data_IF_747023859801
#
_entry.id   IF_747023859801
#
_cell.length_a   1.000
_cell.length_b   1.000
_cell.length_c   1.000
_cell.angle_alpha   90.00
_cell.angle_beta   90.00
_cell.angle_gamma   90.00
#
_symmetry.space_group_name_H-M   'P 1'
#
loop_
_entity.id
_entity.type
_entity.pdbx_description
1 polymer ?
#
# COMPACT_ATOMS: atom_id res chain seq x y z
N UNK A 1 -36.30 -30.42 8.21
CA UNK A 1 -35.13 -30.14 7.71
C UNK A 1 -35.23 -28.44 7.20
N UNK A 2 -36.27 -28.03 6.54
CA UNK A 2 -36.35 -26.93 6.07
C UNK A 2 -36.01 -25.67 7.02
N UNK A 3 -36.75 -25.96 8.22
CA UNK A 3 -36.13 -24.90 9.07
C UNK A 3 -35.25 -24.49 9.95
N UNK A 4 -34.15 -25.95 9.70
CA UNK A 4 -32.64 -25.52 9.82
C UNK A 4 -31.97 -25.05 9.07
N UNK A 5 -32.28 -25.26 7.63
CA UNK A 5 -31.40 -24.72 6.49
C UNK A 5 -31.97 -23.17 6.43
N UNK A 6 -33.19 -22.94 6.46
CA UNK A 6 -34.17 -21.32 6.93
C UNK A 6 -32.87 -20.51 7.54
N UNK A 7 -32.87 -21.12 9.26
CA UNK A 7 -31.89 -20.92 10.45
C UNK A 7 -30.44 -20.94 9.96
N UNK A 8 -29.82 -21.41 9.49
CA UNK A 8 -28.75 -21.83 9.02
C UNK A 8 -28.81 -20.32 7.76
N UNK A 9 -29.46 -20.21 6.93
CA UNK A 9 -29.53 -18.92 5.82
C UNK A 9 -29.17 -18.23 6.13
N UNK A 10 -30.53 -17.90 7.55
CA UNK A 10 -30.53 -16.27 8.23
C UNK A 10 -29.44 -16.25 8.62
N UNK A 11 -28.67 -17.05 9.56
CA UNK A 11 -27.66 -16.91 10.64
C UNK A 11 -26.52 -16.19 9.47
N UNK A 12 -26.34 -17.16 8.90
CA UNK A 12 -25.25 -16.94 7.72
C UNK A 12 -25.53 -15.65 6.96
N UNK A 13 -26.65 -14.73 6.42
CA UNK A 13 -26.86 -13.73 6.17
C UNK A 13 -26.39 -12.56 6.97
N UNK A 14 -27.01 -12.96 8.49
CA UNK A 14 -26.98 -12.04 9.46
C UNK A 14 -25.23 -12.04 9.86
N UNK A 15 -25.09 -12.74 9.98
CA UNK A 15 -23.28 -12.53 10.14
C UNK A 15 -22.35 -11.47 8.99
N UNK A 16 -22.75 -12.77 7.90
CA UNK A 16 -21.97 -11.47 6.36
C UNK A 16 -22.59 -10.45 6.46
N UNK A 17 -23.76 -10.00 6.55
CA UNK A 17 -24.34 -8.24 7.03
C UNK A 17 -23.13 -7.57 7.72
N UNK A 18 -23.45 -7.84 8.95
CA UNK A 18 -22.57 -7.31 9.97
C UNK A 18 -21.26 -7.11 10.03
N UNK A 19 -20.21 -8.61 9.45
CA UNK A 19 -19.11 -8.54 9.01
C UNK A 19 -18.54 -7.27 8.74
N UNK A 20 -19.17 -6.46 7.56
CA UNK A 20 -18.29 -6.00 7.01
C UNK A 20 -18.83 -4.18 7.13
N UNK A 21 -19.50 -4.14 7.87
CA UNK A 21 -20.42 -2.97 8.45
C UNK A 21 -18.99 -1.56 8.39
N UNK A 22 -17.81 -2.39 9.39
CA UNK A 22 -16.36 -1.57 9.44
C UNK A 22 -16.06 -0.57 8.35
N UNK A 23 -15.99 -1.02 7.21
CA UNK A 23 -15.97 -0.87 6.03
C UNK A 23 -16.74 0.77 5.70
N UNK A 24 -18.14 0.84 6.25
CA UNK A 24 -18.63 1.79 5.54
C UNK A 24 -17.61 3.45 6.04
N UNK A 25 -17.05 3.57 7.15
CA UNK A 25 -15.83 5.15 7.64
C UNK A 25 -14.73 4.92 6.61
N UNK A 26 -14.21 3.91 6.37
CA UNK A 26 -13.20 4.15 5.26
C UNK A 26 -13.46 4.46 4.20
N UNK A 27 -15.15 3.88 3.67
CA UNK A 27 -15.51 4.61 2.06
C UNK A 27 -16.18 5.79 2.46
N UNK A 28 -16.16 6.36 3.13
CA UNK A 28 -16.83 7.90 3.66
C UNK A 28 -15.81 8.77 3.58
N UNK A 29 -14.15 8.07 4.43
CA UNK A 29 -13.21 8.95 4.40
C UNK A 29 -12.72 9.68 2.87
N UNK A 30 -12.93 8.32 2.17
CA UNK A 30 -12.27 8.28 0.53
C UNK A 30 -12.89 9.22 -0.21
N UNK A 31 -14.04 8.63 -0.22
CA UNK A 31 -15.20 9.73 -0.87
C UNK A 31 -14.94 11.18 -0.51
N UNK A 32 -14.92 11.35 0.45
CA UNK A 32 -14.35 12.78 1.27
C UNK A 32 -13.54 13.69 0.91
N UNK A 33 -12.80 12.43 1.03
CA UNK A 33 -10.92 12.75 0.81
C UNK A 33 -11.09 13.44 -1.08
N UNK A 34 -11.57 12.66 -1.74
CA UNK A 34 -11.38 12.66 -3.01
C UNK A 34 -12.40 13.57 -3.80
N UNK A 35 -13.25 13.66 -3.09
CA UNK A 35 -14.08 15.07 -3.64
C UNK A 35 -13.01 16.12 -3.31
N UNK A 36 -12.70 16.29 -1.93
CA UNK A 36 -11.74 17.78 -1.81
C UNK A 36 -10.88 17.82 -2.64
N UNK A 37 -10.02 16.36 -2.83
CA UNK A 37 -8.88 16.33 -3.93
C UNK A 37 -9.21 16.79 -5.28
N UNK A 38 -10.44 16.68 -5.65
CA UNK A 38 -10.61 16.86 -6.93
C UNK A 38 -10.55 18.83 -6.97
N UNK A 39 -11.64 19.23 -6.07
CA UNK A 39 -12.04 20.59 -6.07
C UNK A 39 -10.70 21.55 -5.45
N UNK A 40 -9.69 21.04 -5.11
CA UNK A 40 -8.44 21.58 -4.74
C UNK A 40 -7.29 21.46 -6.49
N UNK A 41 -7.24 19.84 -6.93
CA UNK A 41 -6.35 19.80 -8.29
C UNK A 41 -7.30 18.61 -8.75
N UNK A 42 -7.80 18.64 -9.68
CA UNK A 42 -8.59 18.14 -10.84
C UNK A 42 -7.56 17.37 -11.61
N UNK A 43 -6.11 17.56 -11.39
CA UNK A 43 -4.88 16.67 -12.39
C UNK A 43 -5.06 14.81 -11.37
N UNK A 44 -5.76 15.08 -10.75
CA UNK A 44 -5.90 13.75 -9.87
C UNK A 44 -6.41 12.76 -10.60
N UNK A 45 -7.28 12.49 -11.17
CA UNK A 45 -8.24 11.98 -13.31
C UNK A 45 -7.99 11.50 -13.73
N UNK A 46 -6.29 12.78 -14.24
CA UNK A 46 -5.71 12.56 -15.20
C UNK A 46 -5.22 11.41 -16.04
N UNK A 47 -4.61 10.43 -16.54
CA UNK A 47 -3.96 9.59 -16.77
C UNK A 47 -2.33 9.36 -15.95
N UNK A 48 -1.76 10.23 -16.29
CA UNK A 48 -0.95 10.53 -14.57
C UNK A 48 -0.79 10.80 -13.88
N UNK A 49 -1.91 11.30 -13.44
CA UNK A 49 -2.35 11.67 -11.80
C UNK A 49 -2.93 9.71 -11.72
N UNK A 50 -3.75 9.15 -12.20
CA UNK A 50 -3.99 8.03 -11.72
C UNK A 50 -2.50 6.63 -11.63
N UNK A 51 -2.27 6.79 -12.85
CA UNK A 51 -0.42 6.26 -12.78
C UNK A 51 0.06 6.30 -12.04
N UNK A 52 0.43 7.45 -11.78
CA UNK A 52 1.25 7.90 -10.29
C UNK A 52 0.39 7.55 -8.59
N UNK A 53 -0.51 7.64 -8.68
CA UNK A 53 -1.35 7.04 -7.70
C UNK A 53 -0.98 5.63 -7.36
N UNK A 54 -1.51 5.25 -8.52
CA UNK A 54 -1.34 3.63 -8.71
C UNK A 54 -0.35 3.23 -8.08
N UNK A 55 0.97 3.54 -8.63
CA UNK A 55 2.61 3.53 -8.31
C UNK A 55 3.19 4.16 -6.86
N UNK A 56 2.33 5.23 -6.16
CA UNK A 56 2.77 5.62 -4.76
C UNK A 56 2.14 4.46 -4.03
N UNK A 57 1.25 4.05 -4.36
CA UNK A 57 0.21 3.31 -3.62
C UNK A 57 0.31 2.10 -3.21
N UNK A 58 1.10 1.64 -4.51
CA UNK A 58 1.14 0.06 -4.53
C UNK A 58 2.23 -0.94 -3.33
N UNK A 59 3.35 0.01 -3.08
CA UNK A 59 4.41 -0.35 -1.67
C UNK A 59 3.61 -0.50 -0.73
N UNK A 60 2.46 0.83 -0.80
CA UNK A 60 1.71 0.82 0.69
C UNK A 60 0.83 -0.28 0.97
N UNK A 61 -0.06 -0.35 -0.29
CA UNK A 61 -1.39 -1.43 -0.17
C UNK A 61 -0.58 -2.94 -0.10
N UNK A 62 0.31 -3.39 -0.87
CA UNK A 62 1.25 -4.74 -0.21
C UNK A 62 1.22 -4.54 0.96
N UNK A 63 2.27 -3.34 1.57
CA UNK A 63 2.66 -3.93 3.21
C UNK A 63 1.32 -3.89 3.99
N UNK A 64 0.36 -3.43 3.52
CA UNK A 64 -0.97 -3.16 4.13
C UNK A 64 -1.33 -4.57 4.19
N UNK A 65 -1.31 -5.35 3.29
CA UNK A 65 -1.88 -6.78 3.13
C UNK A 65 -1.15 -7.62 3.51
N UNK A 66 0.08 -7.61 3.90
CA UNK A 66 1.05 -8.48 4.98
C UNK A 66 0.75 -8.17 6.04
N UNK A 67 0.61 -6.60 6.94
CA UNK A 67 0.11 -6.36 8.23
C UNK A 67 -1.44 -7.03 8.30
N UNK A 68 -1.90 -7.09 7.39
CA UNK A 68 -3.53 -7.55 7.50
C UNK A 68 -3.70 -8.94 7.82
N UNK A 69 -2.64 -9.48 7.40
CA UNK A 69 -2.39 -11.44 7.78
C UNK A 69 -1.73 -11.11 9.07
N UNK A 70 -0.70 -10.53 9.51
CA UNK A 70 -0.17 -10.36 10.78
C UNK A 70 -1.44 -10.30 12.10
N UNK A 71 -2.31 -8.69 11.99
CA UNK A 71 -2.59 -8.13 12.62
C UNK A 71 -4.22 -9.13 13.14
N UNK A 72 -4.33 -10.11 11.89
CA UNK A 72 -5.74 -10.65 12.00
C UNK A 72 -5.57 -12.39 12.80
N UNK A 73 -4.07 -12.30 12.75
CA UNK A 73 -3.73 -13.14 13.42
C UNK A 73 -4.11 -13.21 15.05
N UNK A 74 -4.63 -11.88 15.93
CA UNK A 74 -4.47 -11.40 17.24
C UNK A 74 -3.28 -11.42 18.11
N UNK A 75 -4.05 -11.13 19.17
CA UNK A 75 -2.71 -11.39 20.33
C UNK A 75 -1.57 -9.94 19.92
N UNK A 76 -2.14 -9.10 19.40
CA UNK A 76 -1.56 -7.75 19.41
C UNK A 76 -0.35 -7.31 17.92
N UNK A 77 -0.58 -8.45 17.35
CA UNK A 77 0.59 -8.79 16.18
C UNK A 77 0.64 -7.55 15.67
N UNK A 78 1.61 -6.99 15.43
CA UNK A 78 1.80 -5.69 14.93
C UNK A 78 3.23 -5.97 14.55
N UNK A 79 3.23 -5.97 12.95
CA UNK A 79 5.01 -6.76 12.67
C UNK A 79 5.86 -4.69 12.57
N UNK A 80 6.06 -4.41 13.54
CA UNK A 80 7.29 -3.24 13.15
C UNK A 80 8.38 -3.13 12.39
N UNK A 81 8.75 -4.53 12.00
CA UNK A 81 9.79 -5.23 11.56
C UNK A 81 9.65 -4.97 9.75
N UNK A 82 8.49 -4.74 9.72
CA UNK A 82 8.11 -5.18 7.77
C UNK A 82 8.49 -4.21 7.06
N UNK A 83 8.62 -2.40 7.35
CA UNK A 83 9.51 -1.34 6.83
C UNK A 83 10.63 -1.55 6.58
N UNK A 84 11.65 -1.75 7.73
CA UNK A 84 13.26 -1.86 7.64
C UNK A 84 13.55 -3.09 6.61
N UNK A 85 12.07 -4.20 6.81
CA UNK A 85 12.19 -5.56 6.29
C UNK A 85 12.34 -5.33 4.72
N UNK A 86 11.26 -4.10 4.30
CA UNK A 86 10.82 -3.72 2.69
C UNK A 86 12.37 -3.06 2.72
N UNK A 87 13.14 -2.38 3.27
CA UNK A 87 14.13 -1.65 2.77
C UNK A 87 15.24 -2.66 2.73
N UNK A 88 15.52 -3.71 3.61
CA UNK A 88 17.00 -4.89 3.86
C UNK A 88 16.74 -5.12 2.09
N UNK A 89 15.30 -5.53 2.03
CA UNK A 89 15.39 -6.56 0.20
C UNK A 89 15.73 -5.34 -0.73
N UNK A 90 15.45 -4.36 -0.54
CA UNK A 90 15.63 -3.02 -1.43
C UNK A 90 17.35 -3.26 -1.29
N UNK A 91 17.83 -2.67 -0.60
CA UNK A 91 19.40 -2.21 -0.52
C UNK A 91 20.32 -3.34 -0.90
N UNK A 92 20.03 -4.59 -0.23
CA UNK A 92 20.65 -6.03 -0.65
C UNK A 92 20.52 -6.61 -2.09
N UNK A 93 19.06 -6.05 -2.66
CA UNK A 93 19.14 -6.55 -4.26
C UNK A 93 19.69 -5.94 -5.19
N UNK A 94 19.57 -4.73 -4.48
CA UNK A 94 20.55 -3.18 -5.71
C UNK A 94 21.88 -3.84 -5.13
N UNK A 95 22.89 -4.10 -4.56
CA UNK A 95 23.94 -4.31 -4.00
C UNK A 95 23.99 -5.51 -4.53
N UNK A 96 23.55 -6.97 -4.57
CA UNK A 96 23.55 -7.85 -5.56
C UNK A 96 23.78 -8.10 -6.64
N UNK A 97 22.67 -6.89 -7.25
CA UNK A 97 22.68 -6.69 -8.62
C UNK A 97 23.87 -6.07 -9.20
N UNK A 98 24.38 -4.82 -8.31
CA UNK A 98 25.91 -4.33 -8.78
C UNK A 98 27.00 -5.47 -8.54
N UNK A 99 26.66 -6.61 -8.14
CA UNK A 99 28.00 -7.30 -7.79
C UNK A 99 27.72 -8.46 -8.83
N UNK A 100 26.50 -8.47 -9.62
CA UNK A 100 26.57 -9.45 -10.74
C UNK A 100 25.71 -10.64 -10.47
N UNK A 101 25.05 -10.48 -9.59
CA UNK A 101 24.11 -11.89 -9.48
C UNK A 101 23.10 -11.46 -9.67
N UNK A 102 22.15 -10.51 -9.45
CA UNK A 102 20.64 -10.54 -9.67
C UNK A 102 20.33 -10.10 -11.04
N UNK A 103 21.22 -10.79 -12.41
CA UNK A 103 20.88 -9.94 -13.04
C UNK A 103 19.54 -10.46 -14.00
N UNK A 104 18.68 -10.97 -13.27
CA UNK A 104 17.41 -11.48 -13.94
C UNK A 104 16.21 -11.18 -13.26
N UNK A 105 14.79 -10.81 -14.10
CA UNK A 105 13.64 -10.55 -13.09
C UNK A 105 13.30 -11.79 -12.26
N UNK A 106 13.31 -12.92 -12.89
CA UNK A 106 13.12 -14.34 -11.78
C UNK A 106 14.12 -14.53 -10.85
N UNK A 107 15.48 -13.91 -11.11
CA UNK A 107 15.92 -14.23 -9.91
C UNK A 107 15.98 -13.09 -8.87
N UNK A 108 16.00 -12.45 -9.18
CA UNK A 108 15.57 -10.91 -8.11
C UNK A 108 13.97 -11.72 -7.45
N UNK A 109 12.78 -11.75 -8.34
CA UNK A 109 11.50 -12.20 -7.65
C UNK A 109 11.94 -13.55 -6.46
N UNK A 110 12.50 -14.47 -7.12
CA UNK A 110 12.95 -15.65 -6.08
C UNK A 110 13.79 -14.98 -4.78
N UNK A 111 14.78 -13.93 -4.98
CA UNK A 111 15.36 -13.59 -4.14
C UNK A 111 14.65 -12.59 -2.83
N UNK A 112 13.52 -11.94 -3.36
CA UNK A 112 12.79 -11.10 -2.58
C UNK A 112 11.69 -12.19 -1.99
N UNK A 113 11.03 -13.51 -2.29
CA UNK A 113 9.99 -14.21 -2.14
C UNK A 113 10.81 -15.12 -0.90
N UNK A 114 12.48 -15.48 -1.18
CA UNK A 114 13.23 -16.08 -0.30
C UNK A 114 13.26 -15.24 1.45
N UNK A 115 13.44 -13.94 0.75
CA UNK A 115 13.90 -13.17 2.23
C UNK A 115 12.59 -13.34 2.97
N UNK A 116 11.70 -12.85 2.20
CA UNK A 116 10.13 -12.65 2.62
C UNK A 116 10.02 -14.24 3.40
N UNK A 117 9.75 -15.01 3.47
CA UNK A 117 9.34 -16.27 3.69
C UNK A 117 9.98 -16.76 4.94
N UNK A 118 12.09 -16.51 4.89
CA UNK A 118 12.85 -16.68 6.03
C UNK A 118 12.36 -15.78 6.70
N UNK A 119 12.27 -14.78 6.66
CA UNK A 119 12.00 -13.44 8.15
C UNK A 119 11.26 -14.23 8.59
N UNK A 120 9.82 -14.47 7.99
CA UNK A 120 8.30 -14.07 8.80
C UNK A 120 8.21 -15.57 9.12
N UNK A 121 8.70 -16.75 8.32
CA UNK A 121 9.36 -18.14 9.15
C UNK A 121 9.86 -17.83 10.71
N UNK A 122 11.26 -17.33 10.54
CA UNK A 122 11.63 -17.17 11.99
C UNK A 122 11.19 -16.00 12.99
N UNK A 123 10.32 -15.25 12.07
CA UNK A 123 9.55 -14.74 13.28
C UNK A 123 8.39 -15.33 13.75
N UNK A 124 7.75 -16.28 13.32
CA UNK A 124 6.33 -16.93 13.98
C UNK A 124 7.10 -18.16 14.49
N UNK A 125 8.13 -19.04 14.43
CA UNK A 125 8.74 -19.64 15.24
C UNK A 125 8.95 -19.21 16.19
N UNK A 126 10.02 -18.01 16.77
CA UNK A 126 9.80 -17.12 17.75
C UNK A 126 8.16 -16.91 18.45
N UNK A 127 7.75 -16.20 17.77
CA UNK A 127 6.21 -16.46 18.40
C UNK A 127 5.60 -17.72 19.35
N UNK A 128 5.57 -18.65 18.07
CA UNK A 128 4.48 -19.71 18.18
C UNK A 128 5.22 -21.11 19.55
N UNK A 129 6.29 -21.01 19.13
CA UNK A 129 7.09 -21.99 20.01
C UNK A 129 7.95 -20.98 21.11
N UNK A 130 8.73 -20.24 20.92
CA UNK A 130 9.47 -19.63 22.26
C UNK A 130 7.96 -18.58 22.97
N UNK A 131 7.04 -18.47 22.33
CA UNK A 131 6.42 -17.59 22.75
C UNK A 131 6.58 -16.33 23.47
N UNK A 132 7.65 -16.10 22.52
CA UNK A 132 8.08 -14.13 22.66
C UNK A 132 6.50 -13.36 22.55
N UNK A 133 6.55 -12.15 22.56
CA UNK A 133 5.55 -11.31 22.48
C UNK A 133 5.49 -10.78 21.50
N UNK A 134 4.70 -10.80 20.30
CA UNK A 134 4.85 -10.51 18.88
C UNK A 134 5.56 -9.03 18.70
N UNK A 135 5.01 -8.52 19.02
CA UNK A 135 5.71 -6.63 19.22
C UNK A 135 7.02 -6.69 19.66
N UNK A 136 7.66 -7.59 20.65
CA UNK A 136 8.18 -7.79 20.75
C UNK A 136 9.77 -8.39 19.78
N UNK A 137 8.99 -9.59 19.29
CA UNK A 137 10.06 -9.53 17.91
C UNK A 137 9.82 -8.63 17.05
N UNK A 138 8.87 -8.37 16.66
CA UNK A 138 9.20 -7.13 15.55
C UNK A 138 9.85 -5.82 15.80
N UNK A 139 9.62 -5.42 16.97
CA UNK A 139 10.64 -4.23 17.68
C UNK A 139 12.35 -4.97 17.42
N UNK A 140 12.50 -5.69 17.65
CA UNK A 140 14.01 -6.50 17.54
C UNK A 140 14.50 -6.56 15.90
N UNK A 141 13.22 -7.22 15.42
CA UNK A 141 13.90 -7.00 13.81
C UNK A 141 13.66 -5.58 13.21
N UNK A 142 12.84 -4.78 13.92
CA UNK A 142 12.77 -3.31 13.23
C UNK A 142 14.51 -2.84 13.43
N UNK A 143 15.02 -2.72 14.42
CA UNK A 143 16.15 -2.59 14.77
C UNK A 143 17.63 -3.25 14.14
N UNK A 144 17.04 -4.85 13.90
CA UNK A 144 18.16 -5.06 13.28
C UNK A 144 18.52 -4.68 11.66
N UNK A 145 16.85 -4.89 11.23
CA UNK A 145 17.16 -4.56 9.82
C UNK A 145 17.09 -2.82 9.39
N UNK A 146 17.28 -2.09 10.39
CA UNK A 146 17.10 -0.82 10.24
C UNK A 146 19.30 -0.85 10.39
N UNK A 147 19.64 -1.42 11.51
CA UNK A 147 21.10 -1.24 11.36
C UNK A 147 22.13 -1.79 10.20
N UNK A 148 21.01 -3.30 10.02
CA UNK A 148 21.63 -3.73 8.46
C UNK A 148 21.62 -3.05 7.41
N UNK A 149 20.22 -2.62 7.03
CA UNK A 149 20.34 -1.59 5.93
C UNK A 149 21.33 -0.45 5.91
N UNK A 150 21.86 0.48 6.29
CA UNK A 150 22.98 1.19 7.13
C UNK A 150 24.34 0.42 6.84
N UNK A 151 24.90 -0.64 7.19
CA UNK A 151 25.75 -1.24 7.02
C UNK A 151 25.84 -1.98 5.50
N UNK A 152 24.91 -2.24 4.55
CA UNK A 152 24.77 -2.65 3.26
C UNK A 152 24.92 -1.43 2.20
N UNK A 153 24.51 -0.35 2.97
CA UNK A 153 24.28 0.71 2.41
C UNK A 153 24.25 1.70 3.02
N UNK A 154 25.32 2.58 3.25
CA UNK A 154 25.20 3.53 4.65
C UNK A 154 24.30 4.69 4.06
N UNK A 155 24.65 5.01 2.76
CA UNK A 155 24.06 6.06 1.57
C UNK A 155 22.82 5.62 0.35
N UNK A 156 21.79 6.47 0.35
CA UNK A 156 21.07 6.20 -0.81
C UNK A 156 21.81 6.30 -2.19
N UNK A 157 22.11 5.04 -2.77
CA UNK A 157 22.64 4.94 -3.71
C UNK A 157 22.85 3.26 -4.78
N UNK A 158 23.48 3.73 -5.57
CA UNK A 158 23.11 1.92 -6.86
C UNK A 158 21.89 2.68 -7.59
N UNK A 159 21.79 1.82 -8.56
CA UNK A 159 20.75 1.79 -9.98
C UNK A 159 19.88 0.22 -9.87
N UNK A 160 18.84 0.75 -10.19
CA UNK A 160 17.71 -0.55 -10.05
C UNK A 160 18.12 -1.01 -11.71
N UNK A 161 18.01 -2.81 -11.34
CA UNK A 161 18.14 -2.85 -13.07
C UNK A 161 17.18 -2.08 -13.94
N UNK A 162 17.84 -2.30 -15.16
CA UNK A 162 17.07 -1.28 -16.60
C UNK A 162 15.66 -2.09 -16.83
N UNK A 163 15.03 -3.47 -17.02
CA UNK A 163 13.78 -4.11 -16.70
C UNK A 163 13.07 -3.10 -15.52
N UNK A 164 13.61 -2.83 -14.27
CA UNK A 164 12.38 -2.53 -13.12
C UNK A 164 12.84 -0.62 -13.06
N UNK A 165 13.30 -0.03 -13.76
CA UNK A 165 12.97 1.35 -13.93
C UNK A 165 12.08 1.43 -14.52
N UNK A 166 11.61 1.44 -15.32
CA UNK A 166 10.42 1.50 -16.34
C UNK A 166 8.82 1.51 -15.34
N UNK A 167 8.87 0.72 -14.66
CA UNK A 167 8.06 0.16 -13.53
C UNK A 167 7.54 1.52 -12.90
N UNK A 168 8.55 2.24 -12.02
CA UNK A 168 8.73 3.19 -11.28
C UNK A 168 8.40 4.01 -12.11
N UNK A 169 8.20 4.24 -13.43
CA UNK A 169 7.21 5.80 -14.23
C UNK A 169 6.37 6.09 -13.62
N UNK A 170 5.27 5.69 -13.89
CA UNK A 170 3.90 5.73 -13.57
C UNK A 170 2.92 6.77 -14.47
N UNK A 171 3.03 6.80 -15.17
CA UNK A 171 2.72 7.99 -16.58
C UNK A 171 1.29 7.15 -17.28
N UNK A 172 1.48 5.67 -17.14
CA UNK A 172 0.35 4.85 -17.73
C UNK A 172 -0.39 4.52 -16.42
N UNK A 173 -1.90 4.07 -16.61
CA UNK A 173 -2.89 3.42 -15.91
C UNK A 173 -2.13 1.88 -15.62
N UNK A 174 -2.11 1.49 -17.12
CA UNK A 174 -1.52 -0.23 -17.15
C UNK A 174 -0.28 -0.53 -17.29
N UNK A 175 0.42 -0.21 -15.90
CA UNK A 175 2.03 -0.40 -15.89
C UNK A 175 1.66 -1.46 -15.12
N UNK A 176 3.48 -2.56 -14.78
CA UNK A 176 3.15 -3.57 -14.32
C UNK A 176 3.08 -3.71 -12.92
N UNK A 177 3.27 -2.54 -12.48
CA UNK A 177 3.60 -2.16 -10.76
C UNK A 177 1.71 -2.64 -11.03
N UNK A 178 0.66 -1.53 -11.68
CA UNK A 178 -0.77 -2.53 -11.82
C UNK A 178 -1.55 -3.56 -11.84
N UNK A 179 -0.54 -4.81 -12.73
CA UNK A 179 -0.87 -5.46 -13.22
C UNK A 179 -0.30 -6.52 -12.11
N UNK A 180 0.99 -6.30 -10.82
CA UNK A 180 1.36 -6.68 -10.14
C UNK A 180 0.66 -6.41 -8.76
N UNK A 181 -0.46 -5.52 -8.51
CA UNK A 181 -1.18 -5.23 -7.61
C UNK A 181 -2.12 -5.58 -7.44
N UNK A 182 -2.83 -5.63 -9.00
CA UNK A 182 -3.81 -6.71 -9.44
C UNK A 182 -4.08 -8.00 -9.05
N UNK A 183 -2.66 -8.62 -9.53
CA UNK A 183 -2.19 -9.89 -9.17
C UNK A 183 -2.03 -10.70 -7.84
N UNK A 184 -1.73 -9.56 -6.94
CA UNK A 184 -1.57 -9.62 -5.31
C UNK A 184 -3.12 -9.54 -4.76
N UNK A 185 -3.90 -8.81 -4.77
CA UNK A 185 -5.11 -8.65 -5.04
C UNK A 185 -6.05 -9.62 -5.02
N UNK A 186 -5.71 -10.47 -6.46
CA UNK A 186 -6.36 -11.11 -6.92
C UNK A 186 -6.19 -12.95 -5.68
N UNK A 187 -4.40 -12.72 -5.47
CA UNK A 187 -4.62 -13.39 -4.29
C UNK A 187 -5.00 -13.59 -3.18
N UNK A 188 -4.83 -12.42 -2.47
CA UNK A 188 -5.63 -12.16 -1.41
C UNK A 188 -6.92 -12.71 -1.38
N UNK A 189 -7.66 -12.37 -2.14
CA UNK A 189 -8.91 -12.66 -2.66
C UNK A 189 -9.20 -13.73 -2.64
N UNK A 190 -8.24 -14.58 -3.46
CA UNK A 190 -8.52 -16.26 -3.33
C UNK A 190 -8.43 -16.96 -1.61
N UNK A 191 -7.55 -16.27 -1.20
CA UNK A 191 -7.11 -16.83 0.38
C UNK A 191 -7.88 -16.55 1.29
N UNK A 192 -9.10 -15.05 1.10
CA UNK A 192 -10.22 -15.28 1.76
C UNK A 192 -11.58 -16.01 1.30
N UNK A 193 -11.44 -17.09 0.05
CA UNK A 193 -12.11 -17.88 0.28
C UNK A 193 -12.14 -19.50 0.47
N UNK A 194 -10.63 -19.52 1.36
CA UNK A 194 -10.35 -21.04 1.91
C UNK A 194 -10.47 -20.82 3.24
N UNK A 195 -10.53 -22.27 3.89
CA UNK A 195 -10.57 -22.46 4.91
C UNK A 195 -9.88 -21.96 5.99
N UNK A 196 -8.76 -21.94 5.82
CA UNK A 196 -7.52 -20.78 6.76
C UNK A 196 -8.13 -19.19 7.01
N UNK A 197 -8.60 -18.76 5.85
CA UNK A 197 -9.05 -17.51 6.58
C UNK A 197 -10.22 -17.31 7.52
N UNK A 198 -11.34 -18.17 7.56
CA UNK A 198 -12.26 -18.82 8.71
C UNK A 198 -11.49 -18.80 9.60
N UNK A 199 -10.78 -19.80 9.97
CA UNK A 199 -9.80 -20.31 11.11
C UNK A 199 -8.94 -18.64 11.57
N UNK A 200 -7.99 -18.18 10.62
CA UNK A 200 -7.33 -16.62 10.92
C UNK A 200 -8.37 -15.66 11.71
N UNK A 201 -9.43 -15.67 11.01
CA UNK A 201 -10.45 -14.80 11.55
C UNK A 201 -11.18 -15.22 12.94
N UNK A 202 -11.30 -16.82 13.18
CA UNK A 202 -11.65 -16.75 14.26
C UNK A 202 -10.95 -16.84 15.11
N UNK A 203 -9.72 -17.50 14.98
CA UNK A 203 -8.63 -17.58 16.03
C UNK A 203 -8.08 -16.01 16.44
N UNK A 204 -8.32 -15.04 15.21
CA UNK A 204 -8.27 -13.54 15.86
C UNK A 204 -9.10 -12.99 17.01
N UNK A 205 -10.34 -13.69 16.58
CA UNK A 205 -11.39 -12.99 18.04
C UNK A 205 -11.37 -13.65 18.67
N UNK A 206 -11.16 -15.06 19.11
CA UNK A 206 -10.98 -15.63 20.39
C UNK A 206 -10.09 -16.97 20.18
N UNK A 207 -9.13 -16.93 20.10
CA UNK A 207 -8.38 -17.47 20.64
C UNK A 207 -8.23 -19.03 21.47
N UNK A 208 -8.98 -18.49 22.32
CA UNK A 208 -9.87 -19.98 23.45
C UNK A 208 -10.52 -20.33 22.37
N UNK A 209 -11.70 -20.19 22.08
CA UNK A 209 -12.61 -20.33 21.28
C UNK A 209 -12.13 -21.19 19.76
N UNK A 210 -11.53 -20.69 19.10
CA UNK A 210 -10.68 -20.80 17.90
C UNK A 210 -9.94 -22.83 18.38
N UNK A 211 -9.35 -22.31 19.23
CA UNK A 211 -8.44 -23.80 19.95
C UNK A 211 -9.66 -25.25 20.98
N UNK A 212 -10.46 -24.76 20.99
CA UNK A 212 -11.49 -25.71 21.35
C UNK A 212 -12.64 -26.46 20.40
N UNK A 213 -12.32 -25.55 18.69
CA UNK A 213 -13.20 -25.89 18.02
C UNK A 213 -12.07 -26.26 17.11
N UNK A 214 -11.16 -27.12 17.56
CA UNK A 214 -10.00 -27.75 16.96
C UNK A 214 -8.79 -26.97 15.70
N UNK A 215 -8.93 -25.92 15.53
CA UNK A 215 -8.19 -25.20 14.78
C UNK A 215 -6.58 -25.31 15.27
N UNK A 216 -5.74 -25.64 14.74
CA UNK A 216 -4.36 -25.55 14.40
C UNK A 216 -4.00 -24.38 15.15
N UNK A 217 -4.09 -24.33 15.99
CA UNK A 217 -3.51 -22.18 16.10
C UNK A 217 -1.62 -21.95 15.97
N UNK A 218 -1.02 -22.64 16.10
CA UNK A 218 0.41 -22.55 15.82
C UNK A 218 0.82 -22.42 14.26
N UNK A 219 -0.21 -23.61 13.60
CA UNK A 219 -0.38 -23.82 11.84
C UNK A 219 -0.58 -22.72 11.16
N UNK A 220 -2.11 -22.27 11.77
CA UNK A 220 -2.72 -20.84 11.14
C UNK A 220 -2.07 -19.85 11.41
N UNK A 221 -1.29 -19.42 12.71
CA UNK A 221 -0.05 -18.25 12.64
C UNK A 221 1.24 -18.52 12.06
N UNK A 222 1.59 -19.03 11.52
CA UNK A 222 2.86 -19.76 11.50
C UNK A 222 2.33 -19.22 9.48
N UNK A 223 1.16 -20.20 8.97
CA UNK A 223 0.91 -19.56 7.20
C UNK A 223 0.66 -18.07 7.33
N UNK A 224 0.05 -17.68 8.08
CA UNK A 224 -0.11 -16.23 8.09
C UNK A 224 0.81 -15.28 8.40
N UNK A 225 2.18 -15.94 8.70
CA UNK A 225 3.12 -14.56 8.68
C UNK A 225 3.68 -15.05 6.91
N UNK A 226 3.83 -16.49 6.73
CA UNK A 226 4.74 -16.87 5.49
C UNK A 226 3.91 -16.12 4.38
N UNK A 227 2.87 -15.94 4.38
CA UNK A 227 1.56 -15.19 3.35
C UNK A 227 2.06 -13.76 3.60
N UNK A 228 1.97 -12.99 4.94
CA UNK A 228 2.86 -11.82 5.07
C UNK A 228 4.16 -11.53 4.56
N UNK A 229 5.29 -12.41 4.45
CA UNK A 229 6.31 -12.54 3.91
C UNK A 229 6.14 -12.45 2.50
N UNK A 230 5.60 -13.09 1.70
CA UNK A 230 5.24 -13.09 0.53
C UNK A 230 4.74 -11.34 -0.45
N UNK A 231 3.83 -10.79 0.53
CA UNK A 231 3.42 -9.34 0.49
C UNK A 231 4.47 -8.35 0.48
N UNK A 232 5.07 -8.80 1.34
CA UNK A 232 6.32 -7.68 1.77
C UNK A 232 7.27 -7.37 1.33
N UNK A 233 7.67 -8.98 0.34
CA UNK A 233 8.68 -9.10 -0.88
C UNK A 233 7.81 -8.62 -2.09
N UNK A 234 7.21 -8.06 -2.23
CA UNK A 234 6.09 -7.80 -3.28
C UNK A 234 5.87 -6.26 -3.04
N UNK A 235 5.83 -5.96 -2.10
CA UNK A 235 6.13 -4.76 -1.71
C UNK A 235 7.28 -3.85 -1.58
N UNK A 236 8.45 -4.52 -1.34
CA UNK A 236 9.57 -4.43 -1.70
C UNK A 236 10.21 -4.61 -3.14
N UNK A 237 9.65 -4.93 -3.92
CA UNK A 237 9.92 -4.57 -5.50
C UNK A 237 9.38 -4.15 -6.33
N UNK A 238 7.89 -3.26 -5.59
CA UNK A 238 7.53 -2.57 -6.06
C UNK A 238 8.60 -1.02 -5.51
N UNK A 239 8.39 -1.15 -4.00
CA UNK A 239 9.03 0.35 -3.66
C UNK A 239 10.56 0.38 -4.08
N UNK A 240 11.16 -0.80 -4.40
CA UNK A 240 12.37 -0.37 -5.43
C UNK A 240 12.65 0.19 -6.68
N UNK A 241 11.30 -0.37 -6.91
CA UNK A 241 10.73 0.46 -8.67
C UNK A 241 10.64 1.90 -8.34
N UNK A 242 9.84 2.51 -7.66
CA UNK A 242 9.52 3.67 -6.93
C UNK A 242 10.66 4.76 -7.03
N UNK A 243 11.05 3.94 -6.19
CA UNK A 243 12.90 4.73 -5.85
C UNK A 243 13.75 4.64 -6.58
N UNK A 244 14.37 3.60 -8.05
CA UNK A 244 15.12 3.35 -8.92
C UNK A 244 16.30 3.42 -8.28
N UNK A 245 16.75 3.26 -6.83
CA UNK A 245 17.95 2.76 -5.89
C UNK A 245 18.23 2.00 -4.86
N UNK A 246 18.57 1.96 -4.45
CA UNK A 246 19.06 1.58 -3.13
C UNK A 246 18.68 2.74 -1.92
N UNK A 247 17.46 2.76 -0.99
CA UNK A 247 17.66 3.41 0.37
C UNK A 247 17.16 2.68 1.37
N UNK A 248 18.24 2.82 2.50
CA UNK A 248 18.47 2.19 3.88
C UNK A 248 17.47 2.78 4.87
N UNK A 249 16.92 3.85 4.79
CA UNK A 249 15.95 4.83 5.60
C UNK A 249 14.31 5.18 5.16
N UNK A 250 14.49 5.18 3.68
CA UNK A 250 12.95 5.23 3.22
C UNK A 250 12.04 3.38 3.67
N UNK A 251 12.28 3.00 3.98
CA UNK A 251 11.92 1.69 3.85
C UNK A 251 10.99 1.57 5.11
N UNK A 252 11.73 2.25 5.56
CA UNK A 252 11.29 2.23 7.62
C UNK A 252 10.09 2.74 7.89
N UNK A 253 9.90 3.97 6.92
CA UNK A 253 8.62 4.87 7.12
C UNK A 253 7.22 4.21 6.79
N UNK A 254 7.40 2.99 5.59
CA UNK A 254 6.34 2.15 5.99
C UNK A 254 5.83 1.53 6.74
N UNK A 255 6.32 1.13 7.79
CA UNK A 255 6.02 0.53 9.00
C UNK A 255 4.89 1.42 9.73
N UNK A 256 5.07 2.48 9.73
CA UNK A 256 3.85 4.07 10.16
C UNK A 256 2.69 3.64 9.26
N UNK A 257 3.12 4.41 7.96
CA UNK A 257 2.16 4.24 6.81
C UNK A 257 1.30 2.74 6.90
N UNK A 258 1.97 1.64 6.85
CA UNK A 258 1.25 0.89 7.07
C UNK A 258 0.15 0.36 7.70
N UNK A 259 0.70 0.26 9.12
CA UNK A 259 -0.29 0.30 10.13
C UNK A 259 -1.47 1.10 10.18
N UNK A 260 -0.73 2.63 10.13
CA UNK A 260 -1.90 3.63 9.91
C UNK A 260 -2.95 3.06 8.37
N UNK A 261 -2.81 2.71 7.58
CA UNK A 261 -3.51 2.35 6.21
C UNK A 261 -4.15 1.02 6.69
N UNK A 262 -3.89 0.18 7.73
CA UNK A 262 -4.68 -1.05 7.96
C UNK A 262 -5.67 0.07 8.90
N UNK A 263 -5.26 0.82 10.12
CA UNK A 263 -6.24 1.02 11.01
C UNK A 263 -7.26 1.38 10.39
N UNK A 264 -6.94 3.04 9.77
CA UNK A 264 -7.50 3.81 8.70
C UNK A 264 -8.73 2.98 7.57
N UNK A 265 -8.16 1.61 7.25
CA UNK A 265 -9.38 0.58 6.71
C UNK A 265 -10.15 0.11 7.56
N UNK A 266 -10.19 -0.06 8.62
CA UNK A 266 -10.97 -0.36 9.75
C UNK A 266 -10.54 -1.76 9.82
N UNK A 267 -9.32 -2.52 9.77
CA UNK A 267 -8.87 -3.62 10.42
C UNK A 267 -8.60 -3.12 11.47
N UNK A 268 -8.97 -4.56 12.78
CA UNK A 268 -8.39 -4.27 14.36
C UNK A 268 -6.83 -4.98 14.56
N UNK A 269 -6.57 -4.31 15.39
CA UNK A 269 -5.28 -4.50 16.04
C UNK A 269 -5.09 -5.85 16.92
N UNK A 270 -6.63 -6.19 17.64
CA UNK A 270 -6.66 -6.82 18.42
C UNK A 270 -6.85 -8.19 17.45
N UNK A 271 -7.20 -8.40 16.60
CA UNK A 271 -7.45 -9.33 15.51
C UNK A 271 -8.76 -9.81 15.16
N UNK A 272 -8.90 -10.63 14.30
CA UNK A 272 -9.98 -10.68 13.66
C UNK A 272 -11.03 -10.22 12.75
N UNK A 273 -11.17 -8.89 12.47
CA UNK A 273 -11.48 -7.76 11.44
C UNK A 273 -10.03 -7.51 10.63
N UNK A 274 -10.48 -7.54 9.41
CA UNK A 274 -9.46 -6.74 8.46
C UNK A 274 -9.87 -7.62 6.70
N UNK A 275 -8.82 -6.91 5.65
CA UNK A 275 -9.56 -8.03 4.51
C UNK A 275 -8.77 -7.14 3.18
N UNK A 276 -8.71 -7.17 2.09
CA UNK A 276 -8.50 -6.31 1.13
C UNK A 276 -8.75 -4.87 0.81
N UNK A 277 -10.10 -5.43 0.45
CA UNK A 277 -10.43 -3.71 0.30
C UNK A 277 -10.64 -2.88 1.55
N UNK A 278 -10.33 -3.12 2.55
CA UNK A 278 -10.31 -2.36 3.76
C UNK A 278 -8.91 -1.59 3.40
N UNK A 279 -7.72 -2.37 3.12
CA UNK A 279 -6.46 -2.23 3.04
C UNK A 279 -6.12 -1.29 2.06
N UNK A 280 -6.86 -1.67 0.54
CA UNK A 280 -6.83 -0.75 -0.10
C UNK A 280 -7.42 0.67 -0.05
N UNK A 281 -8.37 0.81 0.72
CA UNK A 281 -8.86 2.30 1.50
C UNK A 281 -8.24 2.92 2.14
N UNK A 282 -7.58 2.19 3.01
CA UNK A 282 -6.77 2.64 4.06
C UNK A 282 -5.45 3.37 3.51
N UNK A 283 -5.17 2.37 2.61
CA UNK A 283 -3.32 3.41 1.61
C UNK A 283 -3.69 4.46 0.77
N UNK A 284 -5.15 4.47 -0.06
CA UNK A 284 -5.92 5.51 -1.09
C UNK A 284 -5.90 6.40 -0.04
N UNK A 285 -6.99 6.16 0.76
CA UNK A 285 -6.90 7.38 1.99
C UNK A 285 -5.44 8.50 2.54
N UNK A 286 -4.96 7.48 2.88
CA UNK A 286 -3.04 8.32 3.26
C UNK A 286 -2.75 8.84 1.63
N UNK A 287 -2.45 8.46 0.41
CA UNK A 287 -2.62 8.77 -0.55
C UNK A 287 -3.25 10.10 -0.84
N UNK A 288 -4.40 10.06 -0.75
CA UNK A 288 -5.44 11.60 -1.08
C UNK A 288 -4.85 12.54 0.09
N UNK A 289 -4.89 12.31 1.25
CA UNK A 289 -4.49 13.44 2.26
C UNK A 289 -3.17 13.61 1.57
N UNK A 290 -1.93 12.87 1.41
CA UNK A 290 -0.79 13.45 1.51
C UNK A 290 -1.04 14.11 -0.47
N UNK A 291 -1.29 14.07 -1.09
CA UNK A 291 -1.80 14.66 -2.29
C UNK A 291 -2.66 16.01 -1.97
N UNK A 292 -3.60 16.31 -0.88
CA UNK A 292 -4.90 17.18 -0.34
C UNK A 292 -2.92 18.42 0.00
N UNK A 293 -2.03 17.82 0.62
CA UNK A 293 -1.13 18.14 1.84
C UNK A 293 -0.27 18.89 0.58
N UNK A 294 0.06 18.27 -0.57
CA UNK A 294 0.99 19.02 -1.37
C UNK A 294 0.49 20.45 -2.22
N UNK A 295 -1.12 20.37 -2.13
CA UNK A 295 -1.49 21.82 -3.33
C UNK A 295 -1.52 22.45 -1.92
N UNK A 296 -1.01 22.71 -0.69
CA UNK A 296 -0.60 23.51 0.03
C UNK A 296 0.51 24.23 0.06
N UNK A 297 1.18 23.92 -1.00
CA UNK A 297 3.07 24.35 -1.11
C UNK A 297 2.98 25.32 0.39
N UNK A 298 3.96 23.93 1.47
CA UNK A 298 4.27 23.92 2.46
C UNK A 298 5.72 24.59 2.28
N UNK A 299 6.32 24.59 0.89
CA UNK A 299 8.17 24.67 0.92
C UNK A 299 8.58 23.96 1.25
N UNK A 300 9.79 24.09 2.49
CA UNK A 300 10.60 23.82 2.73
C UNK A 300 9.86 22.69 4.08
N UNK A 301 9.21 22.98 4.58
CA UNK A 301 8.35 22.61 6.36
C UNK A 301 7.42 21.36 4.91
N UNK A 302 7.10 20.82 3.94
CA UNK A 302 6.38 19.94 3.25
C UNK A 302 6.44 18.44 3.82
N UNK A 303 7.81 18.06 3.52
CA UNK A 303 7.89 16.65 4.62
C UNK A 303 7.87 16.48 6.28
N UNK A 304 7.74 17.61 7.06
CA UNK A 304 7.82 17.60 8.01
C UNK A 304 6.14 18.14 8.76
N UNK A 305 5.70 18.58 7.60
CA UNK A 305 4.07 18.18 7.60
C UNK A 305 3.33 17.22 7.24
N UNK A 306 4.09 16.36 6.28
CA UNK A 306 3.47 15.29 5.92
C UNK A 306 3.63 14.41 7.10
N UNK A 307 4.78 14.16 7.16
CA UNK A 307 5.19 13.20 8.49
C UNK A 307 4.51 13.58 10.10
N UNK A 308 4.20 14.77 10.00
CA UNK A 308 3.17 14.71 11.50
C UNK A 308 1.85 14.80 10.83
N UNK A 309 1.11 14.77 9.70
CA UNK A 309 -0.07 14.26 9.11
C UNK A 309 -0.23 13.28 9.02
N UNK A 310 0.77 11.97 8.93
CA UNK A 310 0.25 10.76 9.34
C UNK A 310 0.96 10.19 10.48
N UNK A 311 1.33 10.86 11.24
CA UNK A 311 1.40 10.19 12.43
C UNK A 311 -0.42 10.99 13.55
N UNK A 312 -0.81 12.32 13.16
CA UNK A 312 -2.07 12.61 13.42
C UNK A 312 -2.79 11.53 13.00
N UNK A 313 -3.24 11.68 11.30
CA UNK A 313 -4.12 10.31 10.91
C UNK A 313 -4.31 9.36 11.51
N UNK A 314 -3.07 8.44 11.91
CA UNK A 314 -2.71 7.10 12.94
C UNK A 314 -3.58 7.70 14.01
N UNK A 315 -3.49 8.67 14.74
CA UNK A 315 -4.16 9.29 16.05
C UNK A 315 -5.49 9.05 16.03
N UNK A 316 -5.91 10.11 14.67
CA UNK A 316 -7.46 10.05 14.42
C UNK A 316 -8.20 8.98 13.93
N UNK A 317 -7.52 7.80 12.93
CA UNK A 317 -8.03 6.74 12.67
C UNK A 317 -8.15 5.38 14.47
N UNK A 318 -7.44 5.69 15.20
CA UNK A 318 -7.47 5.30 15.96
C UNK A 318 -8.99 5.59 17.32
N UNK A 319 -8.83 7.20 17.35
CA UNK A 319 -10.08 7.16 18.49
C UNK A 319 -11.35 6.77 17.16
N UNK A 320 -11.66 7.23 15.80
CA UNK A 320 -12.33 6.64 15.08
C UNK A 320 -12.86 5.16 14.77
N UNK A 321 -11.63 4.39 15.23
CA UNK A 321 -12.27 2.73 15.52
C UNK A 321 -12.66 2.38 16.68
N UNK A 322 -12.66 3.66 17.87
CA UNK A 322 -13.07 2.98 19.21
C UNK A 322 -14.88 3.52 19.06
N UNK A 323 -15.07 4.34 18.16
CA UNK A 323 -16.34 5.32 17.93
C UNK A 323 -17.53 4.10 16.90
N UNK A 324 -16.61 2.98 16.03
CA UNK A 324 -17.00 2.93 15.01
C UNK A 324 -18.10 1.52 15.05
N UNK A 325 -18.11 1.01 17.14
CA UNK A 325 -19.48 0.14 17.07
C UNK A 325 -20.91 1.11 16.92
N UNK A 326 -20.42 2.29 17.79
CA UNK A 326 -21.37 3.31 17.75
C UNK A 326 -21.91 3.55 16.04
N UNK A 327 -21.30 3.84 15.02
CA UNK A 327 -21.15 4.28 13.34
C UNK A 327 -22.36 2.71 12.99
N UNK A 328 -22.02 1.65 13.52
CA UNK A 328 -22.58 0.53 12.77
C UNK A 328 -24.00 0.20 13.32
N UNK A 329 -23.70 0.45 14.84
CA UNK A 329 -25.28 0.71 15.46
C UNK A 329 -26.63 1.50 14.80
N UNK A 330 -26.07 2.92 14.39
CA UNK A 330 -26.97 4.18 13.67
C UNK A 330 -27.16 3.40 12.43
N UNK A 331 -26.06 2.60 11.64
CA UNK A 331 -26.33 2.25 10.05
C UNK A 331 -27.18 0.54 9.67
N UNK A 332 -27.43 0.16 10.99
CA UNK A 332 -28.53 -1.00 10.79
C UNK A 332 -28.84 -1.37 9.64
N UNK A 333 -29.84 -0.81 9.05
CA UNK A 333 -30.50 -1.25 8.13
C UNK A 333 -29.85 -0.89 6.31
N UNK A 334 -28.54 -0.21 6.01
CA UNK A 334 -27.94 0.20 4.66
C UNK A 334 -27.07 -0.95 5.01
N UNK A 335 -26.92 -1.49 3.63
CA UNK A 335 -25.89 -1.94 2.80
C UNK A 335 -24.71 -1.66 2.76
N UNK A 336 -23.46 -2.30 3.06
CA UNK A 336 -21.93 -1.55 2.78
C UNK A 336 -22.33 -0.99 1.43
N UNK A 337 -22.41 -2.11 -0.11
CA UNK A 337 -22.19 -1.97 -1.27
C UNK A 337 -23.76 -0.97 -2.00
N UNK A 338 -24.60 -0.55 -0.79
CA UNK A 338 -25.73 0.59 -1.48
C UNK A 338 -24.77 1.13 -0.60
N UNK A 339 -23.89 1.96 0.28
CA UNK A 339 -23.67 2.98 0.87
C UNK A 339 -22.44 3.18 -0.32
N UNK A 340 -21.42 2.30 -0.50
CA UNK A 340 -20.32 2.41 -1.72
C UNK A 340 -21.17 3.22 -2.95
N UNK A 341 -22.06 2.48 -3.42
CA UNK A 341 -22.35 3.14 -4.81
C UNK A 341 -23.09 4.48 -4.36
N UNK A 342 -24.11 4.70 -3.69
CA UNK A 342 -24.10 6.10 -3.35
C UNK A 342 -23.33 7.05 -3.01
N UNK A 343 -21.96 6.89 -2.25
CA UNK A 343 -20.93 7.37 -2.35
C UNK A 343 -20.26 7.81 -3.75
N UNK A 344 -20.34 6.47 -4.63
CA UNK A 344 -19.48 6.96 -5.79
C UNK A 344 -20.27 7.27 -6.70
N UNK A 345 -21.67 7.58 -6.79
CA UNK A 345 -22.82 8.34 -7.73
C UNK A 345 -22.07 10.34 -7.30
N UNK A 346 -22.11 10.14 -5.87
CA UNK A 346 -21.99 11.77 -5.26
C UNK A 346 -20.72 12.27 -5.73
N UNK A 347 -19.34 11.33 -5.87
CA UNK A 347 -18.62 11.26 -6.11
C UNK A 347 -18.12 11.79 -7.61
N UNK A 348 -18.92 10.76 -8.68
CA UNK A 348 -19.04 11.09 -9.83
C UNK A 348 -19.56 12.29 -10.24
N UNK A 349 -21.00 12.72 -9.35
CA UNK A 349 -21.47 14.43 -9.78
C UNK A 349 -20.39 15.03 -9.70
N UNK A 350 -19.68 15.32 -8.42
CA UNK A 350 -18.96 16.38 -8.00
C UNK A 350 -17.87 16.15 -9.74
N UNK A 351 -17.26 15.12 -10.08
CA UNK A 351 -16.80 15.03 -10.94
C UNK A 351 -17.09 15.51 -12.24
N UNK A 352 -18.36 14.99 -13.01
CA UNK A 352 -19.59 15.49 -14.11
C UNK A 352 -19.29 17.19 -13.93
N UNK A 353 -19.83 17.74 -12.86
CA UNK A 353 -19.70 19.22 -12.40
C UNK A 353 -18.08 19.48 -12.72
N UNK A 354 -17.23 19.68 -11.79
CA UNK A 354 -16.14 20.10 -12.25
C UNK A 354 -15.69 19.47 -13.96
N UNK A 355 -15.80 18.73 -14.40
CA UNK A 355 -15.36 18.47 -15.59
C UNK A 355 -16.66 19.31 -17.02
N UNK A 356 -18.03 20.14 -16.36
CA UNK A 356 -18.15 20.64 -17.06
C UNK A 356 -18.00 21.95 -17.02
N UNK A 357 -17.78 22.45 -15.94
CA UNK A 357 -17.31 23.91 -15.43
C UNK A 357 -16.27 24.16 -15.56
N UNK A 358 -15.29 23.30 -15.63
CA UNK A 358 -13.90 24.07 -15.95
C UNK A 358 -13.09 23.16 -16.97
N UNK A 359 -13.47 22.71 -18.29
CA UNK A 359 -13.34 21.94 -19.44
C UNK A 359 -11.51 22.32 -19.24
N UNK A 360 -11.50 23.39 -20.09
CA UNK A 360 -9.54 24.09 -20.25
C UNK A 360 -9.17 23.87 -19.37
N UNK A 361 -9.33 23.91 -18.09
CA UNK A 361 -8.09 23.51 -17.23
C UNK A 361 -7.74 21.61 -17.40
N UNK A 362 -8.56 21.06 -17.44
CA UNK A 362 -8.46 19.44 -17.58
C UNK A 362 -7.90 19.18 -19.01
N UNK A 363 -8.27 19.79 -20.45
CA UNK A 363 -7.58 19.92 -21.55
C UNK A 363 -6.06 20.28 -21.23
N UNK A 364 -5.71 21.47 -20.80
CA UNK A 364 -4.66 21.85 -20.63
C UNK A 364 -3.76 21.30 -19.77
N UNK A 365 -4.28 20.35 -18.80
CA UNK A 365 -3.55 19.04 -17.92
C UNK A 365 -2.99 18.35 -18.91
N UNK A 366 -4.45 17.84 -19.36
CA UNK A 366 -3.80 16.57 -20.48
C UNK A 366 -2.83 16.93 -21.72
N UNK A 367 -2.62 18.39 -22.33
CA UNK A 367 -2.19 18.64 -23.12
C UNK A 367 -0.67 18.80 -22.56
N UNK A 368 -0.85 19.04 -21.47
CA UNK A 368 0.86 19.38 -20.76
C UNK A 368 1.43 17.71 -20.71
N UNK A 369 0.61 17.15 -20.06
CA UNK A 369 0.90 15.54 -19.90
C UNK A 369 1.68 14.85 -21.60
N UNK A 370 1.27 15.28 -22.33
CA UNK A 370 1.19 14.70 -23.87
C UNK A 370 2.38 15.42 -23.63
N UNK A 371 2.62 16.74 -23.98
CA UNK A 371 4.45 17.35 -24.04
C UNK A 371 5.08 16.59 -23.59
N UNK A 372 4.69 16.70 -22.04
CA UNK A 372 5.92 16.02 -21.05
C UNK A 372 6.10 14.41 -21.53
N UNK A 373 5.16 13.81 -21.92
CA UNK A 373 5.68 12.68 -22.74
C UNK A 373 6.19 12.33 -23.91
N UNK A 374 5.88 13.37 -24.86
CA UNK A 374 6.28 13.34 -26.08
C UNK A 374 8.15 14.19 -25.98
N UNK A 375 8.23 14.95 -24.58
CA UNK A 375 9.50 15.40 -24.80
C UNK A 375 10.38 14.29 -23.75
N UNK A 376 10.11 13.36 -23.30
CA UNK A 376 10.94 11.85 -22.63
C UNK A 376 10.85 11.29 -23.58
N UNK A 377 10.19 10.71 -24.92
CA UNK A 377 10.27 9.99 -25.51
C UNK A 377 11.39 10.58 -26.67
N UNK A 378 11.47 11.64 -26.45
CA UNK A 378 12.46 12.35 -27.49
C UNK A 378 13.85 12.31 -27.13
N UNK A 379 14.16 12.53 -25.68
CA UNK A 379 15.50 12.06 -24.92
C UNK A 379 15.77 11.13 -24.76
N UNK A 380 14.98 9.90 -24.98
CA UNK A 380 15.53 8.68 -25.01
C UNK A 380 15.60 8.08 -26.19
N UNK A 381 15.44 8.65 -27.70
CA UNK A 381 15.58 7.96 -29.08
C UNK A 381 16.76 8.97 -29.45
N UNK A 382 17.82 9.57 -29.04
CA UNK A 382 18.83 9.51 -29.32
C UNK A 382 20.63 8.97 -28.69
N UNK A 383 20.24 7.45 -29.71
CA UNK A 383 21.66 7.12 -29.08
C UNK A 383 22.69 7.44 -29.93
N UNK A 384 23.67 7.64 -30.41
CA UNK A 384 24.51 7.29 -31.06
C UNK A 384 25.28 5.67 -31.64
N UNK A 385 25.64 5.87 -32.92
CA UNK A 385 26.15 4.52 -34.12
C UNK A 385 27.10 3.75 -33.04
N UNK A 386 27.49 4.34 -31.90
CA UNK A 386 28.12 3.83 -30.62
C UNK A 386 27.20 3.00 -29.85
N UNK A 387 26.25 3.57 -29.57
CA UNK A 387 25.19 3.08 -28.59
C UNK A 387 25.33 3.91 -27.53
N UNK A 388 25.79 5.18 -26.97
CA UNK A 388 25.80 6.28 -26.20
C UNK A 388 24.80 7.31 -26.28
N UNK A 389 24.05 7.37 -24.77
CA UNK A 389 23.66 8.57 -24.95
C UNK A 389 23.39 9.91 -25.19
N UNK A 390 23.00 10.44 -26.64
CA UNK A 390 23.88 11.85 -26.78
C UNK A 390 22.44 12.71 -25.40
N UNK A 391 23.09 13.10 -24.54
CA UNK A 391 22.10 13.92 -23.79
C UNK A 391 22.49 15.66 -24.36
N UNK A 392 21.18 16.01 -25.60
CA UNK A 392 21.68 17.54 -25.82
C UNK A 392 20.86 18.50 -24.48
N UNK A 393 22.20 18.96 -24.22
CA UNK A 393 21.31 20.23 -23.45
C UNK A 393 20.61 21.46 -24.27
N UNK A 394 19.49 21.34 -23.81
CA UNK A 394 18.88 22.38 -24.49
C UNK A 394 19.51 23.72 -24.58
N UNK A 395 20.10 24.35 -25.30
CA UNK A 395 19.97 26.18 -25.27
C UNK A 395 19.08 26.63 -24.54
N UNK A 396 19.72 27.27 -23.72
CA UNK A 396 19.42 28.60 -23.17
C UNK A 396 19.31 29.72 -24.28
N UNK A 397 18.19 30.10 -24.41
CA UNK A 397 17.90 31.40 -25.32
C UNK A 397 18.87 32.37 -24.71
N UNK A 398 20.29 32.99 -24.79
CA UNK A 398 20.62 34.30 -24.82
C UNK A 398 20.26 35.21 -25.26
N UNK A 399 18.92 36.24 -24.77
CA UNK A 399 18.19 37.05 -24.97
C UNK A 399 19.57 38.32 -24.61
N UNK A 400 20.53 38.47 -25.73
CA UNK A 400 21.31 39.68 -25.33
C UNK A 400 20.64 40.91 -25.55
N UNK A 401 19.86 41.55 -24.41
CA UNK A 401 19.88 42.84 -24.73
C UNK A 401 20.80 43.76 -25.39
N UNK A 402 21.10 44.19 -25.84
CA UNK A 402 21.58 45.66 -26.44
C UNK A 402 20.43 46.65 -25.95
N UNK A 403 21.10 47.44 -25.03
CA UNK A 403 20.36 49.03 -24.66
C UNK A 403 21.15 49.74 -24.92
N UNK A 404 21.46 51.06 -25.68
CA UNK A 404 22.18 52.33 -25.30
C UNK A 404 22.24 53.00 -23.85
#
# INVERSE_FOLDING_TARGET
MEAVEKLKKTYRSSVDTSSNKYLMVPIFIFFSLLIFALIRSPVIISQSGIGSAIMLTAPLILTTYALTFIAMAGRGGVDLSIGPFMGFINVSSIQLYAAGYLQTPVGWFIYAFAMGLIWQFFYAIIVCFVRVSPIIVSLAGYLAFAGINIVILPRPGGIAPDWLIPWGEGFTIFNEIFLLMILATILFYIITHTAFWGHLKLMGADERAAFTSGVKINLVRIVAHLIAGLFAALSAICFTALVGSGDPLQGTKYTLLGITALVLGGASLAGGRGGAFGAILGALNLYLINYILVTFKFERLQSFVSDLSYGAVLVIALLVSLILPYVTRITKGLSVMVFFILMAFAGLFVVIHQVYDQPIVIEQAVDKDKKDEDRRGQKVRKVDATGNIIVEEGEEGTTTGTGT
#
